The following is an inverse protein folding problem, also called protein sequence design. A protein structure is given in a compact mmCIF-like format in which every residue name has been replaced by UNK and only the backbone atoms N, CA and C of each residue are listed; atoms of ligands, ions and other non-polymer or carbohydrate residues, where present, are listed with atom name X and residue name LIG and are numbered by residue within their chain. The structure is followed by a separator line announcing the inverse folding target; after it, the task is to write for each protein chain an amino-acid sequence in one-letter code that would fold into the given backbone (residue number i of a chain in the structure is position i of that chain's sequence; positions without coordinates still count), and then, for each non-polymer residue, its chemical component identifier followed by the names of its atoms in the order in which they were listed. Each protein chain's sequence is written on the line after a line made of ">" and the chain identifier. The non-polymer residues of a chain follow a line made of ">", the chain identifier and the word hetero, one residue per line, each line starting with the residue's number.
data_IF_960285996301
#
_entry.id   IF_960285996301
#
_cell.length_a   1.000
_cell.length_b   1.000
_cell.length_c   1.000
_cell.angle_alpha   90.00
_cell.angle_beta   90.00
_cell.angle_gamma   90.00
#
_symmetry.space_group_name_H-M   'P 1'
#
loop_
_entity.id
_entity.type
_entity.pdbx_description
1 polymer ?
#
# COMPACT_ATOMS: atom_id res chain seq x y z
N UNK A 1 15.77 -11.07 -25.09
CA UNK A 1 14.84 -10.35 -24.72
C UNK A 1 15.87 -9.89 -23.40
N UNK A 2 14.84 -8.72 -23.09
CA UNK A 2 15.53 -7.15 -22.00
C UNK A 2 15.52 -7.93 -20.28
N UNK A 3 16.99 -8.11 -19.98
CA UNK A 3 17.21 -8.69 -18.69
C UNK A 3 16.47 -7.66 -17.43
N UNK A 4 16.21 -6.71 -17.57
CA UNK A 4 15.58 -5.17 -17.01
C UNK A 4 14.81 -4.97 -17.18
N UNK A 5 13.80 -5.95 -17.93
CA UNK A 5 12.30 -6.00 -18.11
C UNK A 5 12.02 -7.49 -16.56
N UNK A 6 12.55 -7.91 -16.29
CA UNK A 6 12.37 -9.15 -15.90
C UNK A 6 12.86 -8.81 -14.17
N UNK A 7 13.69 -8.45 -14.08
CA UNK A 7 14.37 -7.91 -13.05
C UNK A 7 13.51 -6.53 -12.45
N UNK A 8 12.84 -5.58 -13.80
CA UNK A 8 12.07 -4.45 -12.82
C UNK A 8 10.79 -5.30 -12.44
N UNK A 9 10.35 -6.20 -13.03
CA UNK A 9 9.05 -7.11 -12.69
C UNK A 9 9.31 -7.72 -11.17
N UNK A 10 10.02 -8.01 -11.11
CA UNK A 10 10.71 -9.46 -10.16
C UNK A 10 11.24 -8.04 -9.16
N UNK A 11 11.81 -7.44 -8.70
CA UNK A 11 11.80 -6.21 -8.03
C UNK A 11 10.52 -5.84 -7.60
N UNK A 12 9.66 -5.10 -8.38
CA UNK A 12 8.22 -4.29 -8.21
C UNK A 12 7.72 -5.54 -7.51
N UNK A 13 7.08 -6.64 -8.02
CA UNK A 13 6.34 -7.48 -7.49
C UNK A 13 6.50 -8.28 -5.96
N UNK A 14 8.04 -7.85 -5.53
CA UNK A 14 8.93 -8.31 -3.97
C UNK A 14 8.50 -6.99 -3.46
N UNK A 15 8.56 -6.16 -3.52
CA UNK A 15 8.10 -4.65 -2.56
C UNK A 15 6.64 -4.56 -2.87
N UNK A 16 5.90 -4.44 -4.03
CA UNK A 16 4.56 -4.50 -3.41
C UNK A 16 3.53 -6.12 -2.67
N UNK A 17 4.01 -6.90 -3.27
CA UNK A 17 3.62 -8.15 -2.77
C UNK A 17 3.87 -8.62 -1.18
N UNK A 18 4.77 -7.65 -0.57
CA UNK A 18 5.43 -8.09 0.48
C UNK A 18 4.58 -7.20 1.48
N UNK A 19 4.36 -7.76 2.92
CA UNK A 19 3.27 -7.21 3.50
C UNK A 19 3.42 -6.55 3.87
N UNK A 20 2.41 -5.33 4.02
CA UNK A 20 2.73 -3.89 4.02
C UNK A 20 1.44 -2.96 4.59
N UNK A 21 1.27 -1.72 5.15
CA UNK A 21 -0.01 -1.29 5.12
C UNK A 21 -0.56 -1.14 4.75
N UNK A 22 -0.73 -0.62 3.21
CA UNK A 22 -1.75 -0.86 2.32
C UNK A 22 -2.62 -2.22 2.24
N UNK A 23 -1.98 -3.26 2.15
CA UNK A 23 -1.93 -4.52 1.81
C UNK A 23 -2.73 -5.26 3.27
N UNK A 24 -2.27 -4.82 4.79
CA UNK A 24 -3.45 -5.33 5.59
C UNK A 24 -4.49 -4.62 5.87
N UNK A 25 -4.42 -3.80 5.19
CA UNK A 25 -5.88 -2.77 5.37
C UNK A 25 -6.80 -3.37 3.97
N UNK A 26 -6.25 -3.64 3.29
CA UNK A 26 -6.76 -4.57 1.97
C UNK A 26 -7.49 -5.73 2.30
N UNK A 27 -6.71 -6.41 3.36
CA UNK A 27 -7.03 -7.48 3.83
C UNK A 27 -7.97 -7.93 4.96
N UNK A 28 -8.08 -6.54 5.60
CA UNK A 28 -8.64 -6.55 6.27
C UNK A 28 -10.22 -6.14 5.76
N UNK A 29 -10.26 -5.40 4.99
CA UNK A 29 -11.47 -4.71 4.82
C UNK A 29 -11.71 -5.39 3.42
N UNK A 30 -11.34 -6.87 2.59
CA UNK A 30 -11.87 -7.66 2.13
C UNK A 30 -12.39 -8.80 2.86
N UNK A 31 -11.79 -9.29 4.55
CA UNK A 31 -12.40 -10.02 5.61
C UNK A 31 -13.92 -9.33 6.28
N UNK A 32 -13.65 -8.18 6.70
CA UNK A 32 -14.90 -7.86 7.31
C UNK A 32 -16.18 -6.99 6.17
N UNK A 33 -15.97 -6.72 4.99
CA UNK A 33 -16.53 -5.93 4.05
C UNK A 33 -16.98 -6.38 3.08
N UNK A 34 -16.03 -7.37 2.51
CA UNK A 34 -15.94 -8.71 1.24
C UNK A 34 -15.90 -7.33 0.07
N UNK A 35 -15.75 -7.83 -1.04
CA UNK A 35 -14.85 -7.37 -2.17
C UNK A 35 -16.13 -6.13 -2.73
N UNK A 36 -16.56 -6.08 -2.68
CA UNK A 36 -17.52 -5.43 -3.65
C UNK A 36 -17.63 -3.72 -2.69
N UNK A 37 -17.29 -3.86 -1.16
CA UNK A 37 -17.21 -2.43 -0.86
C UNK A 37 -15.58 -1.94 -0.57
N UNK A 38 -14.63 -2.99 -1.07
CA UNK A 38 -13.53 -2.88 -1.03
C UNK A 38 -12.77 -2.47 -2.28
N UNK A 39 -13.91 -2.33 -3.85
CA UNK A 39 -13.32 -1.73 -4.89
C UNK A 39 -12.81 -0.25 -4.57
N UNK A 40 -13.74 0.64 -3.79
CA UNK A 40 -12.81 2.23 -3.97
C UNK A 40 -11.75 1.90 -3.31
N UNK A 41 -11.43 1.36 -2.18
CA UNK A 41 -9.52 1.02 -1.43
C UNK A 41 -8.76 0.58 -2.66
N UNK A 42 -9.35 -0.55 -3.69
CA UNK A 42 -8.27 -0.99 -4.25
C UNK A 42 -8.17 0.11 -5.79
N UNK A 43 -8.77 0.95 -5.94
CA UNK A 43 -8.70 2.00 -6.92
C UNK A 43 -7.86 2.81 -6.14
N UNK A 44 -8.25 3.73 -4.91
CA UNK A 44 -7.81 4.32 -4.41
C UNK A 44 -6.01 3.90 -4.39
N UNK A 45 -5.59 3.22 -3.57
CA UNK A 45 -4.42 2.71 -3.73
C UNK A 45 -3.79 2.38 -5.02
N UNK A 46 -4.46 1.57 -6.13
CA UNK A 46 -3.55 1.41 -7.58
C UNK A 46 -3.43 2.87 -8.28
N UNK A 47 -4.79 3.91 -8.28
CA UNK A 47 -4.72 4.92 -9.06
C UNK A 47 -3.48 6.05 -8.23
N UNK A 48 -3.62 5.91 -6.93
CA UNK A 48 -3.07 6.76 -5.74
C UNK A 48 -1.48 6.57 -6.15
N UNK A 49 -1.12 5.35 -6.27
CA UNK A 49 0.36 4.93 -6.34
C UNK A 49 0.72 5.06 -7.69
N UNK A 50 0.15 5.09 -8.81
CA UNK A 50 0.22 5.35 -10.24
C UNK A 50 0.34 6.56 -10.18
N UNK A 51 -0.28 7.45 -9.34
CA UNK A 51 0.25 8.90 -9.61
C UNK A 51 1.49 9.52 -9.00
N UNK A 52 1.66 8.61 -7.47
CA UNK A 52 2.59 8.79 -7.00
C UNK A 52 3.89 8.53 -7.92
N UNK A 53 3.95 7.79 -8.65
CA UNK A 53 5.05 7.25 -9.69
C UNK A 53 5.17 7.85 -11.14
N UNK A 54 4.60 8.14 -11.50
CA UNK A 54 4.24 9.23 -12.33
C UNK A 54 5.24 11.03 -11.72
N UNK A 55 4.30 11.44 -10.47
CA UNK A 55 5.15 12.50 -9.78
C UNK A 55 6.50 12.40 -9.65
N UNK A 56 6.92 11.66 -8.84
CA UNK A 56 8.35 10.57 -8.32
C UNK A 56 9.26 10.83 -9.91
N UNK A 57 8.68 10.40 -10.40
CA UNK A 57 9.55 9.93 -11.83
C UNK A 57 9.65 11.56 -12.82
N UNK A 58 8.49 12.42 -12.69
CA UNK A 58 8.91 13.85 -13.62
C UNK A 58 9.46 14.57 -12.80
N UNK A 59 9.15 15.19 -10.97
CA UNK A 59 9.19 15.82 -10.63
C UNK A 59 9.81 15.80 -9.51
N UNK A 60 9.90 14.16 -8.79
CA UNK A 60 10.95 14.68 -7.27
C UNK A 60 11.78 13.72 -6.77
N UNK A 61 12.22 13.48 -8.25
CA UNK A 61 14.09 12.52 -7.23
C UNK A 61 14.84 13.35 -7.21
N UNK A 62 15.15 14.91 -7.64
CA UNK A 62 15.93 15.62 -7.16
C UNK A 62 15.49 16.28 -6.01
N UNK A 63 14.01 16.39 -5.85
CA UNK A 63 13.84 17.26 -4.44
C UNK A 63 14.09 16.03 -3.09
N UNK A 64 13.72 14.51 -3.75
CA UNK A 64 13.60 14.25 -2.26
C UNK A 64 15.11 13.69 -2.07
N UNK A 65 16.31 14.09 -3.16
CA UNK A 65 17.56 14.00 -2.94
C UNK A 65 18.14 14.86 -2.41
N UNK A 66 17.82 15.89 -2.50
CA UNK A 66 18.35 17.53 -2.19
C UNK A 66 17.68 18.01 -0.35
N UNK A 67 16.83 17.29 -0.41
CA UNK A 67 15.65 17.91 1.20
C UNK A 67 15.02 16.72 1.44
N UNK A 68 16.07 15.88 2.44
CA UNK A 68 15.66 14.97 3.19
C UNK A 68 14.68 15.44 4.22
N UNK A 69 14.67 16.36 4.25
CA UNK A 69 13.67 16.74 5.63
C UNK A 69 12.01 16.22 5.43
N UNK A 70 11.51 16.34 3.79
CA UNK A 70 10.78 16.28 2.76
C UNK A 70 10.39 14.51 3.31
N UNK A 71 11.23 13.90 3.06
CA UNK A 71 11.03 12.25 3.59
C UNK A 71 10.79 11.78 5.11
N UNK A 72 11.41 12.72 6.18
CA UNK A 72 11.33 13.09 7.67
C UNK A 72 9.61 13.05 7.81
N UNK A 73 9.28 14.47 6.96
CA UNK A 73 7.68 14.72 7.49
C UNK A 73 6.96 13.94 6.96
N UNK A 74 7.37 13.04 5.71
CA UNK A 74 6.50 12.09 5.19
C UNK A 74 6.25 10.89 6.09
N UNK A 75 7.54 10.43 6.74
CA UNK A 75 7.55 8.98 7.67
C UNK A 75 6.88 9.75 8.97
N UNK A 76 6.85 11.17 9.65
CA UNK A 76 5.88 11.41 10.81
C UNK A 76 4.69 11.15 10.70
N UNK A 77 3.74 11.62 9.14
CA UNK A 77 2.80 12.23 9.37
C UNK A 77 2.30 10.41 9.02
N UNK A 78 2.51 9.81 7.99
CA UNK A 78 2.57 8.00 7.67
C UNK A 78 2.30 7.46 9.16
N UNK A 79 3.55 7.11 9.48
CA UNK A 79 3.13 6.54 10.89
C UNK A 79 2.34 7.20 12.08
N UNK A 80 1.50 8.27 12.09
CA UNK A 80 0.64 8.88 12.93
C UNK A 80 -1.03 8.52 12.43
N UNK A 81 -0.45 8.18 10.82
CA UNK A 81 -1.94 8.01 9.96
C UNK A 81 -1.96 6.48 10.54
N UNK A 82 -0.81 6.01 10.20
CA UNK A 82 -0.96 4.25 10.28
C UNK A 82 -0.98 3.46 11.89
N UNK A 83 -0.68 4.08 12.48
CA UNK A 83 -1.18 4.37 13.99
C UNK A 83 -2.51 4.18 14.27
N UNK A 84 -3.61 5.61 13.84
CA UNK A 84 -4.85 5.37 14.13
C UNK A 84 -5.15 4.68 13.37
N UNK A 85 -5.30 4.37 12.17
CA UNK A 85 -5.78 2.85 11.04
C UNK A 85 -5.60 1.58 12.01
N UNK A 86 -4.13 1.08 12.95
CA UNK A 86 -3.60 -0.30 13.37
C UNK A 86 -4.97 0.54 14.56
N UNK A 87 -5.26 1.23 15.61
CA UNK A 87 -5.82 1.17 16.28
C UNK A 87 -8.00 1.06 15.78
N UNK A 88 -8.15 2.02 14.70
CA UNK A 88 -9.83 1.31 14.11
C UNK A 88 -9.54 -0.17 14.07
N UNK A 89 -8.82 -0.87 12.89
CA UNK A 89 -8.48 -2.48 12.54
C UNK A 89 -8.99 -2.89 14.14
N UNK A 90 -8.08 -2.68 15.53
CA UNK A 90 -7.71 -3.52 16.40
C UNK A 90 -9.49 -3.62 16.99
N UNK A 91 -9.86 -2.65 17.37
CA UNK A 91 -11.18 -2.25 17.85
C UNK A 91 -12.64 -2.76 17.21
N UNK A 92 -12.40 -2.79 16.01
CA UNK A 92 -13.74 -3.11 15.08
C UNK A 92 -14.95 -3.80 15.60
N UNK A 93 -14.26 -5.49 16.14
CA UNK A 93 -15.11 -6.44 16.86
C UNK A 93 -16.02 -5.49 17.85
N UNK A 94 -15.65 -4.58 18.68
CA UNK A 94 -16.46 -4.26 20.10
C UNK A 94 -17.04 -3.20 19.55
N UNK A 95 -17.24 -2.51 18.18
CA UNK A 95 -17.64 -1.63 17.30
C UNK A 95 -18.77 -2.28 16.77
N UNK A 96 -19.10 -3.85 16.71
CA UNK A 96 -20.02 -4.76 16.05
C UNK A 96 -21.77 -4.28 16.33
N UNK A 97 -21.59 -3.99 17.98
CA UNK A 97 -22.57 -3.62 18.52
C UNK A 97 -23.42 -2.03 17.81
N UNK A 98 -22.33 -1.52 17.68
CA UNK A 98 -22.59 0.65 16.98
C UNK A 98 -22.68 0.02 15.78
N UNK A 99 -23.86 0.86 15.02
CA UNK A 99 -23.93 0.22 13.85
C UNK A 99 -23.45 0.97 12.68
N UNK A 100 -22.06 1.67 12.73
CA UNK A 100 -21.55 2.58 11.91
C UNK A 100 -19.76 1.79 11.68
N UNK A 101 -19.57 0.86 11.24
CA UNK A 101 -18.02 0.77 10.60
C UNK A 101 -18.38 0.97 9.48
N UNK A 102 -17.49 1.93 8.34
CA UNK A 102 -17.48 2.26 7.50
C UNK A 102 -16.56 1.68 6.85
N UNK A 103 -16.83 1.27 5.50
CA UNK A 103 -15.48 0.54 4.87
C UNK A 103 -14.13 1.79 4.30
N UNK A 104 -13.10 1.79 3.89
CA UNK A 104 -12.15 2.39 3.66
C UNK A 104 -12.77 3.04 2.60
N UNK A 105 -12.82 4.22 2.40
CA UNK A 105 -12.62 5.61 1.12
C UNK A 105 -11.64 5.16 0.40
N UNK A 106 -12.33 5.69 -1.15
CA UNK A 106 -11.40 6.00 -1.97
C UNK A 106 -10.37 6.88 -1.79
N UNK A 107 -10.57 8.42 -1.42
CA UNK A 107 -9.88 9.44 -1.67
C UNK A 107 -9.00 9.21 0.04
N UNK A 108 -9.34 8.45 1.31
CA UNK A 108 -8.35 8.32 1.96
C UNK A 108 -7.14 7.21 1.53
N UNK A 109 -7.74 6.08 0.89
CA UNK A 109 -6.27 5.40 0.16
C UNK A 109 -5.44 5.74 -0.27
N UNK A 110 -5.82 6.94 -1.37
CA UNK A 110 -5.54 7.52 -2.35
C UNK A 110 -4.49 8.19 -2.11
N UNK A 111 -4.68 9.40 -1.10
CA UNK A 111 -4.09 10.65 -0.05
C UNK A 111 -2.72 9.73 0.44
N UNK A 112 -3.10 8.46 1.06
CA UNK A 112 -2.27 7.67 2.18
C UNK A 112 -1.03 7.31 1.46
N UNK A 113 -1.01 6.92 -0.05
CA UNK A 113 -0.12 7.04 -1.10
C UNK A 113 0.94 8.16 -1.10
N UNK A 114 0.86 9.13 -0.77
CA UNK A 114 1.68 9.82 -0.45
C UNK A 114 2.44 10.23 0.50
N UNK A 115 1.96 9.44 1.68
CA UNK A 115 2.55 9.53 3.34
C UNK A 115 2.94 8.37 3.44
N UNK A 116 2.44 7.40 2.69
CA UNK A 116 3.06 5.82 2.87
C UNK A 116 4.78 5.87 2.30
N UNK A 117 5.69 5.40 3.51
CA UNK A 117 7.01 5.38 3.48
C UNK A 117 7.20 4.39 2.36
N UNK A 118 6.78 3.38 2.73
CA UNK A 118 6.83 1.93 1.46
C UNK A 118 7.01 2.46 0.86
N UNK A 119 5.68 2.78 -0.01
CA UNK A 119 5.13 3.58 -0.91
C UNK A 119 6.46 4.13 -1.97
N UNK A 120 6.65 5.42 -1.54
CA UNK A 120 7.83 6.37 -1.92
C UNK A 120 8.81 5.50 -1.85
N UNK A 121 9.75 4.76 -1.11
CA UNK A 121 10.80 4.59 -1.07
C UNK A 121 10.70 3.12 -2.80
N UNK A 122 9.89 2.37 -2.68
CA UNK A 122 9.57 1.80 -3.42
C UNK A 122 9.66 2.37 -4.94
N UNK A 123 9.20 3.53 -5.23
CA UNK A 123 8.38 4.22 -6.41
C UNK A 123 10.15 4.87 -6.73
N UNK A 124 10.73 5.35 -5.73
CA UNK A 124 12.36 6.10 -5.75
C UNK A 124 13.10 4.73 -6.02
N UNK A 125 13.27 3.57 -5.74
CA UNK A 125 14.09 2.83 -6.24
C UNK A 125 13.86 2.41 -7.21
N UNK A 126 12.54 2.14 -7.89
CA UNK A 126 12.44 1.27 -9.40
C UNK A 126 12.92 2.47 -10.24
N UNK A 127 12.44 3.88 -9.91
CA UNK A 127 12.56 4.94 -11.25
C UNK A 127 14.20 5.12 -11.06
N UNK A 128 15.06 5.05 -9.89
CA UNK A 128 16.09 5.94 -9.77
C UNK A 128 17.11 4.23 -10.75
N UNK A 129 16.73 3.07 -10.33
CA UNK A 129 17.40 1.66 -11.42
C UNK A 129 16.85 1.70 -12.66
N UNK A 130 15.95 1.93 -13.22
CA UNK A 130 15.31 1.40 -14.34
C UNK A 130 14.80 2.63 -15.41
N UNK A 131 14.35 3.86 -14.36
CA UNK A 131 14.92 5.18 -15.92
C UNK A 131 16.37 5.58 -16.53
N UNK A 132 16.20 5.56 -17.66
CA UNK A 132 17.77 5.66 -18.16
C UNK A 132 17.50 6.86 -18.96
N UNK A 133 18.32 8.17 -18.72
CA UNK A 133 18.68 9.10 -19.46
C UNK A 133 18.72 9.21 -20.68
N UNK A 134 19.41 7.87 -21.51
CA UNK A 134 19.29 7.77 -22.80
C UNK A 134 18.24 7.32 -23.62
N UNK A 135 17.16 7.22 -22.68
CA UNK A 135 15.76 6.49 -23.48
C UNK A 135 15.11 6.72 -22.05
N UNK A 136 14.53 7.99 -22.03
CA UNK A 136 13.69 8.20 -20.57
C UNK A 136 12.25 8.11 -21.21
N UNK A 137 11.69 8.73 -22.22
CA UNK A 137 10.40 8.35 -21.89
C UNK A 137 10.03 6.92 -22.28
N UNK A 138 10.40 5.83 -22.97
CA UNK A 138 10.42 4.51 -23.10
C UNK A 138 10.65 3.69 -21.49
N UNK A 139 11.54 4.06 -20.89
CA UNK A 139 11.71 3.81 -19.58
C UNK A 139 10.77 4.30 -18.37
N UNK A 140 10.31 5.36 -18.50
CA UNK A 140 9.81 5.53 -17.73
C UNK A 140 8.33 5.39 -18.22
N UNK A 141 7.74 4.84 -18.87
CA UNK A 141 6.12 4.41 -19.34
C UNK A 141 6.39 3.22 -18.95
N UNK A 142 7.75 2.10 -19.30
CA UNK A 142 7.65 0.96 -18.53
C UNK A 142 7.62 0.57 -17.21
N UNK A 143 8.60 1.61 -16.65
CA UNK A 143 8.66 1.75 -15.32
C UNK A 143 7.24 1.79 -14.42
N UNK A 144 6.43 2.77 -14.83
CA UNK A 144 5.11 3.28 -14.78
C UNK A 144 3.94 2.52 -14.75
N UNK A 145 4.15 1.48 -15.82
CA UNK A 145 3.32 0.29 -16.11
C UNK A 145 3.70 -0.59 -15.32
N UNK A 146 4.70 -1.16 -15.06
CA UNK A 146 5.17 -2.46 -13.56
C UNK A 146 4.31 -1.98 -12.45
N UNK A 147 5.08 -1.09 -12.06
CA UNK A 147 4.92 -0.84 -10.78
C UNK A 147 3.14 -0.52 -10.72
N UNK A 148 2.46 0.07 -11.82
CA UNK A 148 0.80 0.43 -11.55
C UNK A 148 0.07 -0.70 -11.60
N UNK A 149 0.21 -1.74 -12.57
CA UNK A 149 -0.07 -3.45 -12.67
C UNK A 149 0.03 -4.11 -11.41
N UNK A 150 1.54 -3.45 -10.84
CA UNK A 150 2.33 -5.02 -9.47
C UNK A 150 1.02 -4.43 -8.33
N UNK A 151 0.98 -2.65 -8.41
CA UNK A 151 -0.24 -2.27 -7.51
C UNK A 151 -1.35 -2.78 -7.57
N UNK A 152 -1.82 -2.85 -8.54
CA UNK A 152 -3.49 -3.08 -8.51
C UNK A 152 -3.68 -4.67 -8.40
N UNK A 153 -2.51 -5.03 -9.03
CA UNK A 153 -2.35 -6.94 -8.84
C UNK A 153 -1.94 -6.94 -7.51
N UNK A 154 -1.20 -6.66 -6.33
CA UNK A 154 -1.02 -7.04 -5.09
C UNK A 154 -2.22 -6.87 -4.33
N UNK A 155 -2.88 -5.16 -4.54
CA UNK A 155 -3.72 -5.05 -3.62
C UNK A 155 -5.22 -5.67 -3.76
N UNK A 156 -5.59 -6.28 -4.69
CA UNK A 156 -6.52 -7.20 -5.04
C UNK A 156 -6.04 -8.22 -4.90
N UNK A 157 -4.69 -8.89 -5.29
CA UNK A 157 -5.11 -10.27 -4.05
C UNK A 157 -4.52 -10.36 -2.63
N UNK A 158 -4.30 -9.38 -1.73
CA UNK A 158 -4.56 -9.29 -0.55
C UNK A 158 -5.99 -8.96 -0.06
N UNK A 159 -6.67 -8.22 -1.19
CA UNK A 159 -8.06 -8.19 -0.99
C UNK A 159 -8.62 -9.90 -0.90
N UNK A 160 -8.43 -10.41 -2.14
CA UNK A 160 -8.79 -11.64 -1.99
C UNK A 160 -8.35 -12.98 -0.60
N UNK A 161 -6.99 -12.44 -0.54
CA UNK A 161 -7.01 -13.04 0.48
C UNK A 161 -7.71 -12.82 1.90
N UNK A 162 -8.18 -11.24 2.43
CA UNK A 162 -9.13 -11.32 3.74
C UNK A 162 -10.02 -11.89 3.26
N UNK A 163 -10.48 -11.88 2.31
CA UNK A 163 -12.01 -12.20 1.91
C UNK A 163 -12.41 -13.97 1.97
N UNK A 164 -10.64 -14.75 1.51
CA UNK A 164 -10.93 -16.13 1.61
C UNK A 164 -10.31 -16.58 3.19
N UNK A 165 -9.96 -15.80 3.58
CA UNK A 165 -10.01 -16.22 5.43
C UNK A 165 -11.28 -16.04 6.29
N UNK A 166 -11.82 -15.06 5.55
CA UNK A 166 -13.37 -14.61 6.06
C UNK A 166 -14.06 -15.89 6.16
N UNK A 167 -14.09 -17.01 5.45
CA UNK A 167 -14.54 -18.00 5.26
C UNK A 167 -14.62 -19.48 6.50
N UNK A 168 -13.20 -18.84 6.90
CA UNK A 168 -13.12 -20.07 8.71
C UNK A 168 -12.94 -19.12 9.80
N UNK A 169 -13.45 -17.96 9.70
CA UNK A 169 -14.40 -17.08 10.90
C UNK A 169 -15.40 -17.50 11.37
N UNK A 170 -15.17 -18.79 11.71
CA UNK A 170 -16.51 -19.31 12.34
C UNK A 170 -17.16 -18.49 13.88
N UNK A 171 -16.27 -17.83 14.48
CA UNK A 171 -16.56 -17.61 15.76
C UNK A 171 -16.36 -15.65 15.88
N UNK A 172 -16.55 -15.40 16.70
CA UNK A 172 -15.67 -13.69 17.06
C UNK A 172 -14.60 -13.71 17.51
N UNK A 173 -14.43 -14.90 18.12
CA UNK A 173 -12.47 -14.95 18.35
C UNK A 173 -11.70 -14.64 17.31
N UNK A 174 -11.96 -15.45 16.08
CA UNK A 174 -11.27 -15.67 15.18
C UNK A 174 -11.07 -14.54 14.59
N UNK A 175 -12.84 -13.74 14.39
CA UNK A 175 -12.58 -12.38 13.82
C UNK A 175 -11.62 -11.05 14.38
N UNK A 176 -11.58 -11.07 15.60
CA UNK A 176 -10.85 -10.65 17.00
C UNK A 176 -9.35 -10.69 16.54
N UNK A 177 -9.06 -12.30 16.38
CA UNK A 177 -7.60 -12.07 16.33
C UNK A 177 -7.26 -12.12 14.90
N UNK A 178 -7.56 -11.99 14.05
CA UNK A 178 -7.56 -11.76 12.58
C UNK A 178 -7.31 -10.01 12.60
N UNK A 179 -8.25 -9.60 13.00
CA UNK A 179 -8.12 -7.74 13.00
C UNK A 179 -6.73 -7.45 14.00
N UNK A 180 -6.66 -8.41 15.19
CA UNK A 180 -5.72 -7.72 15.81
C UNK A 180 -4.16 -8.05 15.21
N UNK A 181 -4.42 -9.72 14.41
CA UNK A 181 -3.14 -9.95 13.30
C UNK A 181 -2.82 -8.81 11.94
N UNK A 182 -3.60 -8.24 11.87
CA UNK A 182 -3.61 -7.39 10.50
C UNK A 182 -3.33 -5.85 11.08
N UNK A 183 -3.56 -5.22 12.37
CA UNK A 183 -3.29 -3.93 13.57
C UNK A 183 -1.51 -4.49 13.50
N UNK A 184 -1.47 -5.57 14.51
CA UNK A 184 0.18 -5.49 14.52
C UNK A 184 1.41 -5.42 13.58
N UNK A 185 0.64 -6.11 11.78
CA UNK A 185 1.22 -5.91 11.13
C UNK A 185 1.42 -4.13 10.59
N UNK A 186 0.61 -3.97 10.87
CA UNK A 186 0.59 -1.99 10.34
C UNK A 186 1.62 -2.09 11.61
N UNK A 187 1.86 -2.47 12.84
CA UNK A 187 2.61 -1.85 13.17
C UNK A 187 4.13 -2.17 13.47
N UNK A 188 4.32 -3.45 12.61
CA UNK A 188 5.38 -3.88 12.57
C UNK A 188 6.16 -3.14 11.08
N UNK A 189 4.79 -2.90 10.34
CA UNK A 189 5.31 -1.67 9.06
C UNK A 189 5.96 -0.77 9.69
N UNK A 190 5.60 0.17 10.62
CA UNK A 190 5.74 1.26 11.26
C UNK A 190 7.54 1.54 11.45
N UNK A 191 7.50 0.34 12.56
CA UNK A 191 8.95 -0.04 13.19
C UNK A 191 9.95 -0.27 12.19
N UNK A 192 9.49 -0.43 10.88
CA UNK A 192 10.52 -0.41 9.53
C UNK A 192 10.62 1.13 8.77
N UNK A 193 10.36 1.36 9.46
CA UNK A 193 10.51 3.13 8.25
C UNK A 193 11.72 3.47 9.55
N UNK A 194 12.10 3.40 10.85
CA UNK A 194 12.72 3.65 11.43
C UNK A 194 14.59 3.19 11.73
N UNK A 195 14.24 1.78 11.23
CA UNK A 195 15.27 0.51 10.92
C UNK A 195 16.02 0.90 9.58
#
# INVERSE_FOLDING_TARGET
>A
MHPELLLLIGISFSLGFTPGPNNAVASFSGFNFGIRKTIPLIMGVGIGYTVLVILINFILISAFKNYPIIQEIIRILGTFFLLYLAYKISFSVNLSNSKNINPVKFFDTFLFQFINPKGVMAAITLISKFVRDDNYLNSSIMVIIVCSFTAFLSITCWTFFGKFLRKFATNDNFIKNFNYAMSMLIVVCIIGFYI
#
